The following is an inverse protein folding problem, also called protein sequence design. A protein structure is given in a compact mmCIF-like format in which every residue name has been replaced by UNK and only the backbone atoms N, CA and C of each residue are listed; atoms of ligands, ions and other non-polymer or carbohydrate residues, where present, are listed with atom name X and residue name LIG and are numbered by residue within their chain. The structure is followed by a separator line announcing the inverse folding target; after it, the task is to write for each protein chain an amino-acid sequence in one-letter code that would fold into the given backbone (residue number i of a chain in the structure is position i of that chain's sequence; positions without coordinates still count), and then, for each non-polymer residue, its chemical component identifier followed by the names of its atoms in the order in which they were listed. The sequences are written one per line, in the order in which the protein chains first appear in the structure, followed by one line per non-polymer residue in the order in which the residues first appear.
data_IF_810332593533
#
_entry.id   IF_810332593533
#
_cell.length_a   1.000
_cell.length_b   1.000
_cell.length_c   1.000
_cell.angle_alpha   90.00
_cell.angle_beta   90.00
_cell.angle_gamma   90.00
#
_symmetry.space_group_name_H-M   'P 1'
#
loop_
_entity.id
_entity.type
_entity.pdbx_description
1 polymer ?
#
# COMPACT_ATOMS: atom_id res chain seq x y z
N UNK A 1 3.46 2.71 -16.57
CA UNK A 1 4.45 4.01 -16.37
C UNK A 1 5.31 4.15 -16.78
N UNK A 2 6.42 3.00 -16.36
CA UNK A 2 7.90 3.04 -17.02
C UNK A 2 7.88 3.32 -18.55
N UNK A 3 7.38 2.11 -19.43
CA UNK A 3 7.54 2.23 -20.80
C UNK A 3 7.34 3.20 -21.51
N UNK A 4 5.87 3.92 -20.79
CA UNK A 4 5.60 4.79 -21.25
C UNK A 4 6.90 6.19 -21.51
N UNK A 5 7.60 6.28 -19.55
CA UNK A 5 8.17 7.60 -19.87
C UNK A 5 9.69 6.94 -20.69
N UNK A 6 10.08 5.63 -21.10
CA UNK A 6 11.30 5.69 -21.60
C UNK A 6 10.76 5.61 -23.11
N UNK A 7 9.30 5.29 -23.85
CA UNK A 7 9.05 5.75 -25.17
C UNK A 7 9.29 7.63 -24.80
N UNK A 8 8.88 8.44 -24.48
CA UNK A 8 8.47 9.13 -24.44
C UNK A 8 9.86 10.34 -24.03
N UNK A 9 10.77 9.07 -23.37
CA UNK A 9 12.76 9.89 -23.19
C UNK A 9 13.63 9.90 -24.40
N UNK A 10 12.81 8.27 -25.50
CA UNK A 10 13.34 8.71 -27.38
C UNK A 10 13.08 9.44 -27.66
N UNK A 11 11.40 9.69 -27.40
CA UNK A 11 10.69 10.88 -28.16
C UNK A 11 11.70 12.35 -28.33
N UNK A 12 11.91 12.65 -26.94
CA UNK A 12 12.27 13.79 -26.26
C UNK A 12 13.78 14.22 -27.38
N UNK A 13 14.88 13.04 -26.92
CA UNK A 13 15.70 12.79 -27.88
C UNK A 13 15.73 12.86 -29.34
N UNK A 14 15.04 12.20 -30.16
CA UNK A 14 15.02 12.37 -31.09
C UNK A 14 14.34 13.74 -31.58
N UNK A 15 13.58 14.27 -30.93
CA UNK A 15 13.03 15.76 -31.27
C UNK A 15 14.25 17.01 -30.36
N UNK A 16 15.24 16.60 -30.24
CA UNK A 16 16.19 17.64 -29.65
C UNK A 16 15.69 18.26 -28.41
N UNK A 17 14.51 17.66 -27.71
CA UNK A 17 13.76 18.11 -26.49
C UNK A 17 14.53 18.01 -25.12
N UNK A 18 16.08 18.70 -25.08
CA UNK A 18 17.25 18.24 -24.04
C UNK A 18 16.70 18.86 -22.75
N UNK A 19 15.76 19.98 -22.39
CA UNK A 19 15.62 19.79 -21.04
C UNK A 19 13.96 19.06 -20.64
N UNK A 20 13.70 18.57 -21.30
CA UNK A 20 12.12 17.57 -21.22
C UNK A 20 12.94 16.15 -21.08
N UNK A 21 14.16 15.77 -21.66
CA UNK A 21 14.93 14.51 -21.17
C UNK A 21 15.43 14.15 -20.37
N UNK A 22 15.68 15.22 -19.78
CA UNK A 22 16.47 15.60 -18.02
C UNK A 22 15.50 14.98 -16.95
N UNK A 23 13.92 15.87 -17.44
CA UNK A 23 12.91 15.56 -16.50
C UNK A 23 12.63 14.22 -16.47
N UNK A 24 12.69 13.57 -17.81
CA UNK A 24 11.58 12.44 -17.71
C UNK A 24 12.40 11.21 -17.13
N UNK A 25 13.49 11.23 -17.68
CA UNK A 25 15.15 10.48 -16.56
C UNK A 25 15.15 10.57 -15.32
N UNK A 26 14.94 11.60 -14.82
CA UNK A 26 14.22 12.01 -13.11
C UNK A 26 13.19 10.71 -12.80
N UNK A 27 11.91 11.45 -13.47
CA UNK A 27 10.56 11.03 -13.19
C UNK A 27 10.45 9.14 -13.27
N UNK A 28 12.04 8.50 -14.64
CA UNK A 28 11.95 7.43 -14.45
C UNK A 28 12.50 6.15 -13.63
N UNK A 29 14.17 7.59 -12.77
CA UNK A 29 14.49 6.87 -12.08
C UNK A 29 13.39 6.95 -10.54
N UNK A 30 13.04 7.61 -9.85
CA UNK A 30 11.48 8.04 -9.15
C UNK A 30 10.59 7.11 -9.33
N UNK A 31 10.30 6.66 -10.78
CA UNK A 31 9.55 4.92 -10.60
C UNK A 31 9.84 4.16 -10.14
N UNK A 32 11.43 3.81 -10.85
CA UNK A 32 12.25 2.60 -10.44
C UNK A 32 12.17 2.06 -9.04
N UNK A 33 12.89 3.55 -8.46
CA UNK A 33 13.05 3.30 -6.93
C UNK A 33 11.55 2.87 -5.95
N UNK A 34 10.40 3.59 -6.73
CA UNK A 34 9.00 3.21 -5.68
C UNK A 34 8.17 2.13 -6.24
N UNK A 35 8.84 1.24 -7.67
CA UNK A 35 8.74 0.03 -7.86
C UNK A 35 9.29 -1.26 -6.77
N UNK A 36 10.49 -0.58 -7.16
CA UNK A 36 11.54 -1.51 -5.72
C UNK A 36 10.86 -1.35 -4.39
N UNK A 37 10.75 -0.17 -3.75
CA UNK A 37 9.97 -0.24 -2.63
C UNK A 37 8.99 -1.59 -2.85
N UNK A 38 7.99 -1.55 -3.61
CA UNK A 38 6.72 -1.75 -3.19
C UNK A 38 6.91 -3.49 -3.46
N UNK A 39 7.83 -4.16 -4.34
CA UNK A 39 8.28 -5.01 -4.56
C UNK A 39 9.36 -6.07 -3.04
N UNK A 40 9.88 -4.85 -2.44
CA UNK A 40 10.37 -5.16 -1.23
C UNK A 40 9.17 -5.52 0.05
N UNK A 41 8.10 -4.29 -0.22
CA UNK A 41 6.68 -4.55 0.69
C UNK A 41 6.33 -6.04 0.27
N UNK A 42 6.16 -6.33 -0.61
CA UNK A 42 5.46 -7.15 -1.08
C UNK A 42 5.92 -8.55 -0.81
N UNK A 43 7.24 -8.79 -0.55
CA UNK A 43 7.85 -10.07 -0.49
C UNK A 43 8.20 -9.71 1.24
N UNK A 44 7.93 -8.76 2.11
CA UNK A 44 8.03 -8.77 3.39
C UNK A 44 6.51 -9.25 4.34
N UNK A 45 5.72 -8.78 3.18
CA UNK A 45 4.21 -8.95 3.42
C UNK A 45 3.62 -10.58 3.36
N UNK A 46 4.25 -11.09 2.41
CA UNK A 46 4.48 -12.82 2.23
C UNK A 46 5.30 -13.73 2.99
N UNK A 47 6.09 -13.13 3.91
CA UNK A 47 6.96 -13.37 4.36
C UNK A 47 6.05 -13.21 6.55
N UNK A 48 5.20 -12.16 6.16
CA UNK A 48 4.57 -11.78 7.73
C UNK A 48 4.15 -12.71 8.21
N UNK A 49 4.48 -13.06 9.57
CA UNK A 49 4.40 -14.16 11.00
C UNK A 49 2.85 -13.59 11.22
N UNK A 50 2.11 -14.23 11.32
CA UNK A 50 0.89 -13.84 12.39
C UNK A 50 1.03 -13.52 14.00
N UNK A 51 1.27 -12.91 14.43
CA UNK A 51 1.56 -13.02 16.34
C UNK A 51 -0.19 -12.73 16.92
N UNK A 52 -1.26 -12.88 16.32
CA UNK A 52 -2.09 -13.41 16.68
C UNK A 52 -2.88 -12.04 17.63
N UNK A 53 -2.65 -10.82 16.94
CA UNK A 53 -3.72 -9.30 17.24
C UNK A 53 -4.88 -9.69 17.19
N UNK A 54 -5.84 -9.31 18.18
CA UNK A 54 -6.74 -9.75 18.47
C UNK A 54 -7.66 -8.70 17.59
N UNK A 55 -8.67 -9.04 16.81
CA UNK A 55 -9.25 -8.25 15.99
C UNK A 55 -10.21 -7.24 16.47
N UNK A 56 -10.42 -6.14 15.73
CA UNK A 56 -11.49 -5.28 16.03
C UNK A 56 -12.86 -5.94 16.84
N UNK A 57 -13.08 -7.05 16.19
CA UNK A 57 -14.11 -7.70 16.76
C UNK A 57 -14.26 -8.32 17.82
N UNK A 58 -13.34 -9.05 18.19
CA UNK A 58 -12.86 -9.47 19.37
C UNK A 58 -12.59 -8.75 20.60
N UNK A 59 -12.11 -7.55 20.23
CA UNK A 59 -12.13 -6.34 21.62
C UNK A 59 -13.44 -5.67 21.75
N UNK A 60 -14.32 -5.59 21.14
CA UNK A 60 -15.39 -5.22 21.14
C UNK A 60 -16.81 -6.05 22.12
N UNK A 61 -16.21 -6.34 23.42
CA UNK A 61 -16.87 -6.82 24.24
C UNK A 61 -18.30 -6.41 24.14
N UNK A 62 -19.21 -6.72 23.76
CA UNK A 62 -20.89 -6.57 23.83
C UNK A 62 -21.22 -7.09 25.12
N UNK A 63 -21.67 -5.70 25.71
CA UNK A 63 -22.14 -6.24 27.55
C UNK A 63 -23.72 -6.20 27.11
N UNK A 64 -23.78 -7.48 26.44
CA UNK A 64 -25.26 -7.52 26.28
C UNK A 64 -25.84 -8.54 26.88
N UNK A 65 -24.79 -9.37 27.70
CA UNK A 65 -25.23 -11.02 28.46
C UNK A 65 -24.97 -10.57 30.77
N UNK A 66 -25.19 -9.23 30.49
CA UNK A 66 -25.60 -8.75 31.84
C UNK A 66 -26.77 -8.99 32.07
N UNK A 67 -27.26 -10.24 32.19
CA UNK A 67 -28.06 -10.74 33.22
C UNK A 67 -29.36 -9.99 33.65
N UNK A 68 -30.31 -9.90 32.73
CA UNK A 68 -31.82 -9.80 32.71
C UNK A 68 -31.94 -9.54 34.30
N UNK A 69 -32.55 -8.64 35.76
CA UNK A 69 -33.12 -9.19 36.96
C UNK A 69 -33.92 -10.20 36.59
N UNK A 70 -34.13 -11.28 37.06
CA UNK A 70 -34.87 -12.02 37.51
C UNK A 70 -35.77 -11.28 38.68
N UNK A 71 -37.30 -11.29 37.62
CA UNK A 71 -38.35 -10.79 38.42
C UNK A 71 -38.76 -11.63 39.92
N UNK A 72 -38.98 -11.41 40.93
CA UNK A 72 -39.62 -11.70 41.91
C UNK A 72 -41.31 -12.35 41.90
N UNK A 73 -41.62 -13.23 41.85
CA UNK A 73 -42.80 -13.43 42.89
C UNK A 73 -42.53 -14.41 44.05
N UNK A 74 -43.49 -14.34 45.10
CA UNK A 74 -44.24 -13.98 45.98
C UNK A 74 -44.37 -13.39 46.92
#
# INVERSE_FOLDING_TARGET
MRDNLIARIAEAEREGWQGEVDGLHVSLADAEDKLAQLDSEAARRSTAVSLGMPTFGMIAVRPEDVMTPTSAPD
#
